data_IF_638405597332
#
_entry.id   IF_638405597332
#
_cell.length_a   1.000
_cell.length_b   1.000
_cell.length_c   1.000
_cell.angle_alpha   90.00
_cell.angle_beta   90.00
_cell.angle_gamma   90.00
#
_symmetry.space_group_name_H-M   'P 1'
#
loop_
_entity.id
_entity.type
_entity.pdbx_description
1 polymer ?
#
# COMPACT_ATOMS: atom_id res chain seq x y z
N UNK A 1 16.66 -53.25 60.17
CA UNK A 1 16.90 -51.68 60.10
C UNK A 1 16.30 -50.39 59.58
N UNK A 2 15.38 -49.35 60.02
CA UNK A 2 14.49 -48.62 59.47
C UNK A 2 15.83 -47.40 58.88
N UNK A 3 15.34 -47.56 57.19
CA UNK A 3 16.87 -47.09 56.56
C UNK A 3 15.85 -45.34 57.15
N UNK A 4 16.94 -44.25 57.82
CA UNK A 4 16.21 -42.99 57.46
C UNK A 4 16.00 -42.16 56.71
N UNK A 5 15.16 -41.48 56.63
CA UNK A 5 14.84 -40.53 55.82
C UNK A 5 15.30 -39.33 55.72
N UNK A 6 15.92 -38.81 54.73
CA UNK A 6 17.51 -37.64 54.91
C UNK A 6 16.42 -36.35 55.28
N UNK A 7 17.14 -35.84 55.94
CA UNK A 7 16.40 -34.02 55.82
C UNK A 7 15.25 -33.91 56.91
N UNK A 8 15.32 -34.91 58.47
CA UNK A 8 14.32 -34.34 59.34
C UNK A 8 14.57 -34.82 60.47
N UNK A 9 14.06 -34.18 61.73
CA UNK A 9 14.65 -34.47 62.65
C UNK A 9 14.59 -35.88 63.51
N UNK A 10 13.36 -36.87 62.81
CA UNK A 10 13.16 -37.47 63.71
C UNK A 10 12.47 -38.56 62.49
N UNK A 11 12.65 -40.13 62.36
CA UNK A 11 11.48 -40.83 61.00
C UNK A 11 10.30 -40.45 61.53
N UNK A 12 9.92 -40.48 63.02
CA UNK A 12 8.72 -40.39 63.62
C UNK A 12 7.58 -39.18 63.54
N UNK A 13 8.69 -38.18 63.44
CA UNK A 13 7.90 -36.49 63.28
C UNK A 13 7.70 -36.41 61.46
N UNK A 14 8.10 -36.88 60.88
CA UNK A 14 8.39 -36.46 59.12
C UNK A 14 6.83 -36.94 58.75
N UNK A 15 6.53 -36.08 58.07
CA UNK A 15 4.84 -36.61 57.42
C UNK A 15 4.83 -38.24 56.73
N UNK A 16 4.30 -38.89 57.08
CA UNK A 16 4.85 -40.05 56.04
C UNK A 16 5.23 -40.14 54.68
N UNK A 17 6.06 -40.11 54.35
CA UNK A 17 6.05 -40.87 52.69
C UNK A 17 5.82 -42.18 52.63
N UNK A 18 4.20 -42.68 53.06
CA UNK A 18 3.72 -43.71 52.94
C UNK A 18 3.96 -43.99 51.23
N UNK A 19 3.82 -45.51 50.69
CA UNK A 19 3.29 -45.59 49.47
C UNK A 19 2.36 -45.22 48.50
N UNK A 20 1.37 -44.87 49.79
CA UNK A 20 0.23 -44.41 49.14
C UNK A 20 0.37 -42.84 48.52
N UNK A 21 1.31 -42.22 49.57
CA UNK A 21 1.53 -40.77 48.87
C UNK A 21 2.12 -40.56 48.10
N UNK A 22 3.11 -41.84 48.03
CA UNK A 22 4.10 -41.61 46.91
C UNK A 22 3.35 -42.04 45.40
N UNK A 23 2.57 -43.18 45.39
CA UNK A 23 1.83 -43.45 44.05
C UNK A 23 1.04 -42.40 44.19
N UNK A 24 -0.16 -41.60 44.79
CA UNK A 24 -0.86 -40.64 44.24
C UNK A 24 -0.36 -39.53 43.78
N UNK A 25 1.06 -38.77 44.21
CA UNK A 25 1.83 -38.25 43.50
C UNK A 25 2.35 -38.72 42.12
N UNK A 26 2.83 -40.25 41.93
CA UNK A 26 3.33 -40.41 40.94
C UNK A 26 2.02 -40.86 39.41
N UNK A 27 0.74 -41.12 40.08
CA UNK A 27 -0.19 -41.41 38.90
C UNK A 27 -0.96 -39.89 38.86
N UNK A 28 -0.45 -38.59 39.20
CA UNK A 28 -1.05 -37.43 39.33
C UNK A 28 -0.51 -36.81 38.19
N UNK A 29 -1.36 -37.20 37.42
CA UNK A 29 -0.46 -36.68 35.66
C UNK A 29 -0.58 -34.98 35.37
N UNK A 30 -1.61 -34.67 36.75
CA UNK A 30 -1.33 -33.27 36.27
C UNK A 30 -0.17 -32.09 37.11
N UNK A 31 0.76 -32.65 38.15
CA UNK A 31 2.05 -32.74 38.35
C UNK A 31 3.50 -32.97 37.27
N UNK A 32 3.13 -33.84 36.27
CA UNK A 32 3.88 -34.04 35.30
C UNK A 32 3.83 -33.86 34.16
N UNK A 33 5.02 -33.42 33.60
CA UNK A 33 5.10 -33.39 32.42
C UNK A 33 5.28 -34.31 31.54
N UNK A 34 5.03 -34.72 30.07
CA UNK A 34 5.13 -36.07 29.28
C UNK A 34 6.32 -35.40 28.22
N UNK A 35 6.58 -36.32 27.52
CA UNK A 35 7.64 -35.92 26.47
C UNK A 35 7.40 -35.15 25.60
N UNK A 36 6.02 -35.43 24.89
CA UNK A 36 5.41 -34.72 24.02
C UNK A 36 5.22 -33.22 24.10
N UNK A 37 4.90 -32.91 25.74
CA UNK A 37 4.67 -31.78 26.19
C UNK A 37 5.83 -30.60 26.04
N UNK A 38 7.21 -31.72 26.76
CA UNK A 38 8.35 -31.03 26.82
C UNK A 38 8.90 -30.66 25.30
N UNK A 39 8.81 -31.59 24.53
CA UNK A 39 9.03 -31.19 22.99
C UNK A 39 8.10 -29.89 22.39
N UNK A 40 6.72 -29.77 22.44
CA UNK A 40 6.27 -28.85 21.98
C UNK A 40 6.82 -27.68 22.73
N UNK A 41 6.81 -27.38 23.94
CA UNK A 41 7.18 -26.54 24.86
C UNK A 41 8.72 -25.98 24.25
N UNK A 42 9.59 -26.90 23.85
CA UNK A 42 11.25 -26.67 23.26
C UNK A 42 10.84 -26.05 22.01
N UNK A 43 9.71 -26.21 21.29
CA UNK A 43 9.64 -25.26 20.26
C UNK A 43 9.06 -24.02 20.63
N UNK A 44 8.74 -23.76 21.15
CA UNK A 44 7.97 -22.23 21.49
C UNK A 44 8.95 -21.17 22.08
N UNK A 45 9.29 -20.23 21.52
CA UNK A 45 10.37 -18.74 21.54
C UNK A 45 9.48 -18.51 23.12
N UNK A 46 10.94 -17.68 23.83
CA UNK A 46 10.73 -17.02 24.83
C UNK A 46 9.69 -15.92 24.21
N UNK A 47 8.84 -15.78 25.11
CA UNK A 47 7.58 -14.73 24.81
C UNK A 47 6.68 -14.92 23.42
N UNK A 48 6.87 -16.07 23.35
CA UNK A 48 5.73 -16.03 22.24
C UNK A 48 4.14 -16.08 23.09
N UNK A 49 3.21 -14.73 22.46
CA UNK A 49 1.86 -15.22 22.56
C UNK A 49 1.02 -16.20 22.21
N UNK A 50 0.06 -16.43 23.13
CA UNK A 50 -1.07 -17.58 22.59
C UNK A 50 -1.91 -16.62 21.82
N UNK A 51 -1.94 -17.28 20.02
CA UNK A 51 -2.58 -16.66 19.03
C UNK A 51 -2.53 -15.17 18.50
N UNK A 52 -1.14 -14.73 18.17
CA UNK A 52 -0.72 -13.71 18.01
C UNK A 52 -1.35 -13.25 16.47
N UNK A 53 -2.20 -11.85 16.47
CA UNK A 53 -3.05 -11.56 15.06
C UNK A 53 -1.65 -11.93 13.93
N UNK A 54 -1.80 -12.73 13.32
CA UNK A 54 -1.07 -12.36 12.03
C UNK A 54 -0.84 -10.22 11.00
N UNK A 55 -1.86 -9.85 11.72
CA UNK A 55 -1.68 -8.21 11.47
C UNK A 55 -2.55 -7.54 12.71
N UNK A 56 -1.82 -6.98 13.17
CA UNK A 56 -3.12 -6.16 14.47
C UNK A 56 -3.89 -4.90 13.86
N UNK A 57 -3.37 -4.56 12.67
CA UNK A 57 -3.85 -2.98 11.91
C UNK A 57 -3.34 -2.75 10.88
N UNK A 58 -4.13 -3.00 9.78
CA UNK A 58 -3.54 -2.14 7.89
C UNK A 58 -4.41 -0.58 8.22
N UNK A 59 -3.37 0.12 7.99
CA UNK A 59 -3.58 1.55 8.36
C UNK A 59 -4.96 1.82 9.23
N UNK A 60 -6.31 1.76 9.12
CA UNK A 60 -7.40 2.27 10.15
C UNK A 60 -8.17 0.81 10.27
N UNK A 61 -7.98 -0.34 9.50
CA UNK A 61 -8.43 -1.41 9.33
C UNK A 61 -7.92 -2.34 10.76
N UNK A 62 -8.61 -2.54 11.60
CA UNK A 62 -8.35 -3.45 12.82
C UNK A 62 -8.79 -4.90 12.73
N UNK A 63 -8.00 -5.69 13.11
CA UNK A 63 -8.52 -7.41 12.67
C UNK A 63 -9.44 -7.36 13.84
N UNK A 64 -10.26 -8.15 13.85
CA UNK A 64 -11.78 -8.31 14.34
C UNK A 64 -11.49 -10.07 14.98
N UNK A 65 -10.70 -10.48 14.82
CA UNK A 65 -10.26 -11.92 15.45
C UNK A 65 -8.67 -12.24 15.14
N UNK A 66 -8.64 -13.19 16.15
CA UNK A 66 -7.31 -13.65 15.97
C UNK A 66 -6.71 -14.02 14.79
N UNK A 67 -7.37 -14.57 13.74
CA UNK A 67 -6.71 -14.80 11.91
C UNK A 67 -7.95 -13.98 11.50
N UNK A 68 -7.79 -12.65 10.58
CA UNK A 68 -8.18 -12.43 10.07
C UNK A 68 -8.03 -12.07 8.44
N UNK A 69 -8.76 -11.76 7.30
CA UNK A 69 -8.77 -11.37 6.12
C UNK A 69 -8.96 -10.12 5.85
N UNK A 70 -7.71 -9.82 5.72
CA UNK A 70 -7.83 -7.96 4.73
C UNK A 70 -8.57 -8.49 3.04
N UNK A 71 -9.91 -8.38 2.91
CA UNK A 71 -10.33 -8.26 1.61
C UNK A 71 -9.80 -6.75 0.71
N UNK A 72 -9.05 -6.94 -0.05
CA UNK A 72 -8.49 -5.97 -1.38
C UNK A 72 -9.39 -6.23 -2.75
N UNK A 73 -10.52 -5.44 -2.90
CA UNK A 73 -11.26 -5.15 -3.95
C UNK A 73 -10.69 -4.39 -5.43
N UNK A 74 -10.74 -4.61 -6.49
CA UNK A 74 -10.77 -3.92 -7.59
C UNK A 74 -12.04 -2.52 -7.83
N UNK A 75 -11.61 -1.53 -7.66
CA UNK A 75 -12.90 -0.46 -7.85
C UNK A 75 -13.28 -0.05 -9.24
N UNK A 76 -14.20 0.84 -10.14
CA UNK A 76 -14.01 1.23 -11.01
C UNK A 76 -12.88 1.50 -12.09
N UNK A 77 -12.22 1.08 -12.57
CA UNK A 77 -10.74 1.37 -13.83
C UNK A 77 -9.66 0.72 -13.24
N UNK A 78 -9.85 -0.21 -12.15
CA UNK A 78 -8.50 -0.78 -11.18
C UNK A 78 -9.31 -2.65 -11.03
N UNK A 79 -7.70 -3.38 -11.67
CA UNK A 79 -8.44 -4.98 -11.54
C UNK A 79 -6.90 -5.41 -10.35
N UNK A 80 -7.47 -6.45 -9.61
CA UNK A 80 -6.75 -6.64 -8.79
C UNK A 80 -6.67 -8.25 -8.76
N UNK A 81 -5.75 -8.71 -9.36
CA UNK A 81 -5.13 -10.55 -9.39
C UNK A 81 -4.39 -10.91 -8.21
N UNK A 82 -4.29 -12.18 -8.26
CA UNK A 82 -3.43 -12.17 -6.84
C UNK A 82 -3.31 -13.89 -7.41
N UNK A 83 -2.44 -13.99 -6.72
CA UNK A 83 -1.79 -15.72 -7.22
C UNK A 83 -1.16 -16.50 -5.91
N UNK A 84 -2.02 -16.53 -5.65
CA UNK A 84 -1.52 -17.80 -3.95
C UNK A 84 -0.47 -18.68 -3.88
N UNK A 85 -0.31 -19.14 -5.07
CA UNK A 85 0.91 -20.01 -5.40
C UNK A 85 2.67 -19.26 -5.04
N UNK A 86 2.13 -18.27 -6.18
CA UNK A 86 3.26 -17.43 -5.74
C UNK A 86 3.88 -16.40 -4.29
N UNK A 87 2.25 -16.23 -3.91
CA UNK A 87 1.93 -15.67 -2.94
C UNK A 87 2.06 -14.11 -3.45
N UNK A 88 1.28 -13.35 -4.79
CA UNK A 88 1.85 -12.09 -5.13
C UNK A 88 0.76 -11.64 -5.15
N UNK A 89 0.20 -10.35 -5.30
CA UNK A 89 -0.88 -9.85 -5.93
C UNK A 89 -0.36 -8.49 -6.57
N UNK A 90 -1.30 -8.27 -7.63
CA UNK A 90 -1.39 -7.36 -8.74
C UNK A 90 -2.42 -6.60 -8.87
N UNK A 91 -1.99 -5.29 -8.63
CA UNK A 91 -2.95 -3.93 -9.12
C UNK A 91 -2.99 -3.07 -10.21
N UNK A 92 -3.78 -3.31 -11.52
CA UNK A 92 -3.48 -3.00 -12.51
C UNK A 92 -4.82 -1.92 -12.38
N UNK A 93 -4.64 -0.83 -13.12
CA UNK A 93 -5.27 0.04 -13.85
C UNK A 93 -5.55 -0.42 -14.85
N UNK A 94 -6.86 -0.62 -15.50
CA UNK A 94 -7.53 -1.20 -16.19
C UNK A 94 -8.30 -0.13 -17.01
N UNK A 95 -8.95 0.67 -16.35
CA UNK A 95 -9.61 1.92 -17.27
C UNK A 95 -8.53 2.58 -17.54
N UNK A 96 -8.89 3.54 -18.73
CA UNK A 96 -8.97 5.06 -19.05
C UNK A 96 -9.40 5.79 -17.33
N UNK A 97 -8.27 6.25 -16.50
CA UNK A 97 -8.73 6.61 -15.53
C UNK A 97 -9.33 8.06 -16.34
N UNK A 98 -10.50 8.22 -16.24
CA UNK A 98 -11.48 9.92 -16.60
C UNK A 98 -10.45 10.40 -15.44
N UNK A 99 -9.49 11.20 -16.52
CA UNK A 99 -8.66 11.95 -15.34
C UNK A 99 -9.49 13.10 -14.75
N UNK A 100 -8.80 13.83 -13.73
CA UNK A 100 -9.70 14.48 -12.73
C UNK A 100 -9.83 15.64 -13.73
N UNK A 101 -11.43 16.33 -13.00
CA UNK A 101 -11.62 17.53 -14.00
C UNK A 101 -10.80 18.12 -14.57
N UNK A 102 -10.34 18.44 -16.16
CA UNK A 102 -9.58 19.18 -16.80
C UNK A 102 -10.51 20.29 -16.75
N UNK A 103 -10.19 21.32 -17.21
CA UNK A 103 -11.07 22.89 -17.18
C UNK A 103 -12.15 22.95 -17.99
N UNK A 104 -13.38 23.52 -17.78
CA UNK A 104 -14.37 22.97 -18.38
C UNK A 104 -14.74 23.69 -20.06
N UNK A 105 -13.04 24.56 -20.43
CA UNK A 105 -13.11 24.68 -21.87
C UNK A 105 -11.79 24.35 -22.00
N UNK A 106 -11.03 23.86 -23.15
CA UNK A 106 -10.03 23.90 -23.92
C UNK A 106 -9.47 25.42 -24.40
N UNK A 107 -9.43 26.45 -23.26
CA UNK A 107 -9.34 27.62 -24.46
C UNK A 107 -7.82 28.17 -23.82
N UNK A 108 -7.31 28.89 -24.67
CA UNK A 108 -6.10 29.10 -25.10
C UNK A 108 -5.68 29.91 -23.80
N UNK A 109 -6.28 30.11 -23.02
CA UNK A 109 -6.08 31.39 -21.95
C UNK A 109 -6.20 30.26 -20.46
N UNK A 110 -6.52 28.51 -20.50
CA UNK A 110 -7.25 28.00 -19.82
C UNK A 110 -5.65 26.93 -18.90
N UNK A 111 -6.32 26.35 -18.34
CA UNK A 111 -5.74 25.63 -17.34
C UNK A 111 -5.36 24.53 -18.50
N UNK A 112 -5.94 24.07 -19.52
CA UNK A 112 -5.97 22.58 -20.08
C UNK A 112 -6.03 23.45 -21.68
N UNK A 113 -4.72 23.94 -22.24
CA UNK A 113 -4.90 24.28 -23.91
C UNK A 113 -4.68 23.54 -24.63
N UNK A 114 -5.19 23.19 -25.81
CA UNK A 114 -4.80 22.22 -26.52
C UNK A 114 -3.40 23.26 -27.62
N UNK A 115 -2.86 22.52 -27.77
CA UNK A 115 -1.34 23.22 -28.30
C UNK A 115 -0.76 23.58 -29.63
N UNK A 116 -2.27 22.47 -30.10
CA UNK A 116 -1.90 23.05 -32.05
C UNK A 116 -3.29 24.10 -32.47
N UNK A 117 -4.22 24.61 -31.49
CA UNK A 117 -5.17 25.27 -31.20
C UNK A 117 -4.67 26.99 -30.85
N UNK A 118 -3.75 27.19 -30.13
CA UNK A 118 -2.92 27.87 -29.54
C UNK A 118 -2.09 28.33 -30.32
N UNK A 119 -1.21 27.68 -31.37
CA UNK A 119 -0.56 27.90 -32.07
C UNK A 119 -1.55 28.26 -33.46
N UNK A 120 -2.38 27.48 -33.95
CA UNK A 120 -3.50 27.96 -35.32
C UNK A 120 -3.71 29.78 -34.45
N UNK A 121 -4.61 30.13 -33.43
CA UNK A 121 -4.45 31.46 -33.53
C UNK A 121 -4.00 32.31 -33.61
N UNK A 122 -2.25 32.22 -33.03
CA UNK A 122 -1.35 32.93 -33.47
C UNK A 122 -1.09 32.86 -34.72
N UNK A 123 -1.24 32.15 -35.62
CA UNK A 123 -1.17 32.24 -37.01
C UNK A 123 -2.26 32.88 -37.53
N UNK A 124 -3.57 32.77 -37.43
CA UNK A 124 -4.98 33.20 -37.61
C UNK A 124 -4.39 35.00 -37.31
N UNK A 125 -4.04 35.29 -35.81
CA UNK A 125 -3.85 36.48 -35.96
C UNK A 125 -2.70 37.11 -36.62
N UNK A 126 -1.71 36.65 -36.88
CA UNK A 126 -0.79 37.29 -37.75
C UNK A 126 -1.14 36.92 -39.16
N UNK A 127 -2.18 36.37 -39.41
CA UNK A 127 -2.64 36.95 -40.94
C UNK A 127 -3.88 37.81 -41.11
N UNK A 128 -4.58 37.94 -39.88
CA UNK A 128 -5.21 39.28 -39.77
C UNK A 128 -4.74 40.61 -39.95
N UNK A 129 -3.35 40.22 -39.12
CA UNK A 129 -2.63 41.35 -38.94
C UNK A 129 -2.35 41.51 -40.56
N UNK A 130 -1.48 40.71 -40.89
CA UNK A 130 -0.89 41.33 -42.84
C UNK A 130 -2.33 41.77 -43.80
N UNK A 131 -3.27 40.91 -43.32
CA UNK A 131 -4.39 41.35 -44.35
C UNK A 131 -4.51 42.79 -44.14
N UNK A 132 -4.86 43.25 -42.78
CA UNK A 132 -5.35 44.71 -41.97
C UNK A 132 -4.38 45.62 -43.28
N UNK A 133 -2.94 44.99 -42.99
CA UNK A 133 -2.04 46.00 -43.67
C UNK A 133 -1.95 46.02 -45.36
N UNK A 134 -2.54 45.33 -45.86
CA UNK A 134 -3.21 45.14 -47.46
C UNK A 134 -4.18 46.33 -47.79
N UNK A 135 -4.27 47.44 -48.20
CA UNK A 135 -5.58 48.12 -48.72
C UNK A 135 -6.22 47.03 -49.77
N UNK A 136 -7.35 47.00 -49.53
CA UNK A 136 -8.47 46.23 -49.70
C UNK A 136 -9.04 46.82 -51.35
N UNK A 137 -9.08 47.83 -51.21
CA UNK A 137 -9.75 48.95 -52.54
C UNK A 137 -8.60 48.97 -53.68
N UNK A 138 -7.21 48.22 -53.54
CA UNK A 138 -6.70 48.04 -55.06
C UNK A 138 -5.86 49.65 -55.49
N UNK A 139 -5.54 50.14 -53.91
CA UNK A 139 -4.58 51.02 -53.84
C UNK A 139 -3.53 50.80 -54.09
N UNK A 140 -2.13 51.29 -54.84
CA UNK A 140 -0.96 50.31 -54.96
C UNK A 140 -0.32 50.52 -53.15
N UNK A 141 0.69 49.70 -53.43
CA UNK A 141 1.43 49.56 -52.06
C UNK A 141 2.25 50.73 -51.92
N UNK A 142 1.64 51.21 -50.63
CA UNK A 142 1.90 52.36 -49.85
C UNK A 142 3.51 52.26 -50.10
N UNK A 143 4.19 52.95 -50.78
CA UNK A 143 6.17 52.80 -50.54
C UNK A 143 6.35 53.78 -49.50
N UNK A 144 5.53 54.16 -48.24
CA UNK A 144 6.61 54.97 -47.54
C UNK A 144 6.61 54.08 -45.90
N UNK A 145 8.01 54.32 -45.65
CA UNK A 145 8.56 52.93 -44.91
C UNK A 145 7.80 53.39 -43.39
N UNK A 146 6.79 53.16 -42.86
CA UNK A 146 5.91 53.06 -41.31
C UNK A 146 6.38 51.47 -40.84
N UNK A 147 6.39 50.66 -41.40
CA UNK A 147 6.16 49.50 -41.05
C UNK A 147 7.76 48.54 -40.82
N UNK A 148 7.46 47.36 -40.56
CA UNK A 148 8.68 46.61 -40.00
C UNK A 148 9.71 46.31 -41.37
N UNK A 149 10.95 46.41 -41.40
CA UNK A 149 11.91 46.38 -42.29
C UNK A 149 12.23 44.98 -42.63
N UNK A 150 11.02 44.12 -43.88
CA UNK A 150 11.70 42.96 -44.28
C UNK A 150 13.02 42.87 -44.52
N UNK A 151 14.18 42.95 -43.86
CA UNK A 151 15.39 42.82 -44.37
C UNK A 151 15.20 41.42 -45.16
N UNK A 152 15.12 41.15 -46.67
CA UNK A 152 15.87 40.41 -47.48
C UNK A 152 16.78 39.87 -47.13
N UNK A 153 17.25 38.71 -46.36
CA UNK A 153 18.51 38.51 -45.89
C UNK A 153 19.27 38.06 -47.29
N UNK A 154 20.35 38.68 -47.65
CA UNK A 154 21.24 38.69 -48.98
C UNK A 154 21.78 37.05 -48.57
N UNK A 155 21.69 36.49 -50.06
CA UNK A 155 21.85 35.29 -50.52
C UNK A 155 23.52 34.74 -49.70
#
# INVERSE_FOLDING_TARGET
MIKGITGKPSALTAPAINLEATKAHVDNASLHTTAGEKTKLAGIAAGAEVNQNAFATVNNIPAAAKSDTLTVTGGTGITVTTNPTTKTMFVTATGIATPGAHGSSHNNDGSDPIPELVSLKAKVTALEDFLAYMPIDGGGFQTTPGGPVIDGGTY
#
